data_IF_930874262549
#
_entry.id   IF_930874262549
#
_cell.length_a   1.000
_cell.length_b   1.000
_cell.length_c   1.000
_cell.angle_alpha   90.00
_cell.angle_beta   90.00
_cell.angle_gamma   90.00
#
_symmetry.space_group_name_H-M   'P 1'
#
loop_
_entity.id
_entity.type
_entity.pdbx_description
1 polymer ?
#
# COMPACT_ATOMS: atom_id res chain seq x y z
N UNK A 1 -4.41 -4.32 -15.47
CA UNK A 1 -4.58 -4.85 -14.34
C UNK A 1 -2.83 -4.01 -14.02
N UNK A 2 -2.56 -3.76 -12.55
CA UNK A 2 -1.50 -3.39 -11.63
C UNK A 2 -1.91 -2.19 -10.82
N UNK A 3 -1.61 -1.54 -9.85
CA UNK A 3 -1.90 -1.02 -8.95
C UNK A 3 -2.05 0.97 -9.00
N UNK A 4 -3.16 1.31 -8.58
CA UNK A 4 -3.88 2.48 -9.09
C UNK A 4 -3.54 3.35 -7.69
N UNK A 5 -2.75 4.43 -7.85
CA UNK A 5 -2.87 5.01 -6.30
C UNK A 5 -3.73 6.87 -6.69
N UNK A 6 -4.37 6.64 -5.28
CA UNK A 6 -5.10 8.15 -5.32
C UNK A 6 -4.83 8.40 -3.79
N UNK A 7 -4.21 9.70 -3.87
CA UNK A 7 -3.48 10.59 -2.94
C UNK A 7 -4.35 11.27 -2.50
N UNK A 8 -4.99 10.98 -0.94
CA UNK A 8 -5.53 11.92 -0.16
C UNK A 8 -4.70 12.65 0.77
N UNK A 9 -3.84 12.72 1.17
CA UNK A 9 -3.05 13.88 1.41
C UNK A 9 -2.21 13.77 0.93
N UNK A 10 -1.38 14.81 0.91
CA UNK A 10 0.35 14.88 0.32
C UNK A 10 1.03 14.28 1.33
N UNK A 11 2.35 13.91 1.46
CA UNK A 11 3.50 13.97 1.76
C UNK A 11 4.51 15.10 1.52
N UNK A 12 5.64 15.49 2.73
CA UNK A 12 6.51 16.83 2.33
C UNK A 12 7.63 16.09 2.33
N UNK A 13 7.94 14.73 2.73
CA UNK A 13 9.17 14.63 2.78
C UNK A 13 9.23 13.35 2.13
N UNK A 14 10.79 13.14 2.07
CA UNK A 14 11.11 12.34 0.54
C UNK A 14 10.72 11.11 0.55
N UNK A 15 10.21 10.71 -0.92
CA UNK A 15 10.02 9.56 -1.69
C UNK A 15 11.15 8.56 -1.37
N UNK A 16 10.65 7.25 -1.02
CA UNK A 16 11.51 5.86 -0.29
C UNK A 16 11.99 5.65 -1.79
N UNK A 17 13.46 5.13 -1.46
CA UNK A 17 14.27 4.13 -2.87
C UNK A 17 13.88 2.92 -2.88
N UNK A 18 14.28 2.62 -3.65
CA UNK A 18 14.36 0.86 -3.83
C UNK A 18 14.98 0.11 -2.68
N UNK A 19 14.73 -0.94 -2.38
CA UNK A 19 15.59 -1.38 -0.86
C UNK A 19 15.88 -0.65 0.62
N UNK A 20 15.14 0.64 0.71
CA UNK A 20 14.75 1.25 1.62
C UNK A 20 13.67 0.70 2.99
N UNK A 21 13.84 0.92 4.35
CA UNK A 21 13.10 -0.21 5.07
C UNK A 21 11.97 1.20 5.07
N UNK A 22 10.71 1.19 4.65
CA UNK A 22 9.34 1.85 5.45
C UNK A 22 9.02 1.43 6.41
N UNK A 23 8.33 2.76 7.31
CA UNK A 23 7.40 2.09 8.00
C UNK A 23 5.95 2.71 7.95
N UNK A 24 5.17 2.19 8.00
CA UNK A 24 3.36 2.26 7.70
C UNK A 24 2.61 2.10 8.47
N UNK A 25 1.09 3.05 8.49
CA UNK A 25 0.14 2.18 9.20
C UNK A 25 -0.85 2.36 7.57
N UNK A 26 -1.37 1.00 7.78
CA UNK A 26 -2.52 0.53 6.75
C UNK A 26 -3.76 -0.05 7.26
N UNK A 27 -4.37 0.36 6.31
CA UNK A 27 -5.69 -1.15 6.48
C UNK A 27 -6.75 -1.75 5.42
N UNK A 28 -6.12 -2.60 5.00
CA UNK A 28 -6.37 -3.54 3.84
C UNK A 28 -7.81 -4.20 3.47
N UNK A 29 -8.65 -3.76 2.46
CA UNK A 29 -9.90 -4.40 2.74
C UNK A 29 -9.96 -5.11 1.40
N UNK A 30 -11.07 -6.08 1.38
CA UNK A 30 -11.48 -6.51 0.20
C UNK A 30 -12.39 -6.19 -0.56
N UNK A 31 -12.18 -5.74 -1.71
CA UNK A 31 -13.05 -5.32 -3.01
C UNK A 31 -14.52 -6.22 -2.87
N UNK A 32 -15.95 -5.26 -2.57
CA UNK A 32 -16.83 -6.06 -3.44
C UNK A 32 -17.26 -6.20 -4.70
N UNK A 33 -17.91 -7.28 -4.86
CA UNK A 33 -18.05 -7.00 -6.89
C UNK A 33 -18.47 -5.75 -7.34
N UNK A 34 -18.95 -4.64 -6.72
CA UNK A 34 -19.51 -3.77 -7.52
C UNK A 34 -18.59 -2.81 -7.41
N UNK A 35 -16.97 -3.66 -7.17
CA UNK A 35 -15.65 -2.41 -6.96
C UNK A 35 -15.83 -1.89 -5.42
N UNK A 36 -16.59 -1.63 -4.51
CA UNK A 36 -16.94 -0.61 -3.30
C UNK A 36 -15.86 -1.33 -2.46
N UNK A 37 -15.69 -0.66 -1.12
CA UNK A 37 -14.83 -0.57 -0.07
C UNK A 37 -15.49 -2.23 0.47
N UNK A 38 -15.09 -3.16 0.70
CA UNK A 38 -15.58 -4.54 1.45
C UNK A 38 -15.13 -4.46 2.40
N UNK A 39 -15.12 -5.86 3.36
CA UNK A 39 -14.66 -5.98 4.56
C UNK A 39 -13.35 -5.72 4.74
N UNK A 40 -12.80 -5.34 6.07
CA UNK A 40 -11.37 -5.16 6.39
C UNK A 40 -11.04 -6.60 6.39
N UNK A 41 -10.01 -7.00 6.03
CA UNK A 41 -9.17 -8.24 6.63
C UNK A 41 -7.65 -8.35 6.80
N UNK A 42 -7.16 -6.84 7.23
CA UNK A 42 -6.30 -6.42 8.19
C UNK A 42 -5.86 -5.20 8.42
N UNK A 43 -5.35 -4.87 9.42
CA UNK A 43 -5.38 -3.46 9.58
C UNK A 43 -3.92 -3.26 10.84
N UNK A 44 -2.84 -2.56 10.78
CA UNK A 44 -1.74 -1.77 11.58
C UNK A 44 -2.00 -0.97 12.65
N UNK A 45 -3.10 -0.12 12.49
CA UNK A 45 -3.91 1.49 12.95
C UNK A 45 -4.06 0.70 13.71
N UNK A 46 -3.76 1.32 15.07
CA UNK A 46 -3.74 1.31 16.69
C UNK A 46 -3.42 -0.34 17.06
N UNK A 47 -2.39 -0.68 16.38
CA UNK A 47 -1.25 -1.45 16.94
C UNK A 47 -0.06 -1.08 16.68
N UNK A 48 1.03 -2.05 16.09
CA UNK A 48 2.42 -1.60 16.49
C UNK A 48 2.77 -1.59 14.51
N UNK A 49 3.29 -0.21 14.12
CA UNK A 49 3.68 0.00 12.95
C UNK A 49 4.17 -1.01 11.95
N UNK A 50 3.99 -1.14 10.74
CA UNK A 50 4.32 -2.13 9.87
C UNK A 50 5.88 -1.72 9.30
N UNK A 51 6.64 -2.59 8.92
CA UNK A 51 8.24 -2.36 8.76
C UNK A 51 8.35 -3.49 7.79
N UNK A 52 8.85 -2.87 6.72
CA UNK A 52 9.48 -3.74 5.13
C UNK A 52 10.51 -2.61 4.57
N UNK A 53 11.70 -3.54 3.91
CA UNK A 53 11.66 -2.98 2.75
C UNK A 53 10.76 -3.39 1.67
N UNK A 54 11.05 -1.96 0.72
CA UNK A 54 10.16 -1.71 -0.15
C UNK A 54 10.76 -2.14 -1.75
N UNK A 55 10.14 -2.72 -2.79
CA UNK A 55 10.14 -2.18 -4.16
C UNK A 55 11.61 -3.38 -4.37
N UNK A 56 11.42 -4.58 -3.07
CA UNK A 56 12.04 -5.71 -3.03
C UNK A 56 11.81 -6.90 -3.44
N UNK A 57 10.47 -7.02 -3.64
CA UNK A 57 9.83 -8.32 -3.93
C UNK A 57 9.24 -9.31 -2.28
N UNK A 58 9.46 -8.41 -1.27
CA UNK A 58 9.18 -8.62 -0.11
C UNK A 58 7.55 -8.57 0.44
N UNK A 59 6.72 -7.90 -0.17
CA UNK A 59 5.39 -7.50 -0.42
C UNK A 59 4.76 -7.72 -1.73
N UNK A 60 3.47 -7.99 -1.42
CA UNK A 60 2.67 -7.63 -2.64
C UNK A 60 3.15 -6.32 -3.78
N UNK A 61 3.67 -7.26 -4.86
CA UNK A 61 3.52 -6.52 -6.24
C UNK A 61 3.42 -4.63 -6.46
N UNK A 62 1.97 -5.00 -5.54
CA UNK A 62 1.10 -3.83 -5.81
C UNK A 62 1.65 -2.43 -4.80
N UNK A 63 1.91 -2.97 -3.62
CA UNK A 63 2.82 -2.11 -2.65
C UNK A 63 4.22 -1.73 -3.23
N UNK A 64 4.68 -2.51 -3.50
CA UNK A 64 6.44 -2.45 -4.12
C UNK A 64 6.30 -1.37 -4.86
N UNK A 65 5.42 -1.41 -5.94
CA UNK A 65 5.03 -0.26 -6.74
C UNK A 65 4.59 0.98 -6.58
N UNK A 66 3.13 0.74 -5.25
CA UNK A 66 2.27 1.97 -5.02
C UNK A 66 3.29 2.65 -4.02
N UNK A 67 3.86 2.10 -3.08
CA UNK A 67 4.53 2.61 -2.10
C UNK A 67 5.76 3.11 -2.25
N UNK A 68 6.64 3.08 -3.25
CA UNK A 68 7.63 3.99 -3.94
C UNK A 68 7.39 5.02 -4.92
N UNK A 69 6.31 5.35 -4.72
CA UNK A 69 5.58 6.52 -5.68
C UNK A 69 5.10 7.44 -4.51
N UNK A 70 5.04 6.95 -2.95
CA UNK A 70 4.47 7.64 -2.12
C UNK A 70 5.45 8.97 -1.57
N UNK A 71 5.25 9.68 -0.79
CA UNK A 71 6.19 10.47 -0.25
C UNK A 71 6.39 10.31 1.53
N UNK A 72 7.35 10.28 2.69
CA UNK A 72 7.36 10.15 4.38
C UNK A 72 5.74 11.29 4.22
N UNK A 73 5.03 11.18 4.91
CA UNK A 73 3.98 11.45 5.58
C UNK A 73 2.80 12.06 4.75
N UNK A 74 2.88 11.19 3.49
CA UNK A 74 2.17 10.53 2.74
C UNK A 74 0.78 10.19 2.47
N UNK A 75 -1.36 10.10 2.70
CA UNK A 75 -1.57 9.06 2.79
C UNK A 75 -2.78 9.17 1.48
N UNK A 76 -2.43 7.57 1.08
CA UNK A 76 -3.47 7.40 -0.24
C UNK A 76 -4.06 6.30 -0.33
N UNK A 77 -4.87 6.09 -0.93
CA UNK A 77 -5.18 4.73 -1.20
C UNK A 77 -4.70 3.58 -2.58
N UNK A 78 -4.30 2.95 -2.28
CA UNK A 78 -3.53 1.56 -3.85
C UNK A 78 -4.90 0.64 -3.39
N UNK A 79 -5.44 0.77 -4.93
CA UNK A 79 -6.06 -0.20 -5.57
C UNK A 79 -5.59 -0.86 -6.21
N UNK A 80 -5.47 -2.12 -5.88
CA UNK A 80 -4.63 -2.97 -6.47
C UNK A 80 -5.67 -4.53 -6.88
N UNK A 81 -5.01 -4.98 -8.27
CA UNK A 81 -5.75 -6.05 -9.17
C UNK A 81 -5.28 -7.20 -8.91
N UNK A 82 -5.88 -8.47 -8.54
CA UNK A 82 -5.27 -9.96 -7.87
C UNK A 82 -4.19 -10.33 -8.51
N UNK A 83 -3.36 -9.93 -9.52
CA UNK A 83 -2.57 -10.24 -10.12
C UNK A 83 -1.30 -9.54 -9.33
N UNK A 84 -1.21 -8.43 -8.62
CA UNK A 84 -0.50 -7.69 -8.36
C UNK A 84 -0.57 -7.60 -6.62
N UNK A 85 -1.55 -8.84 -5.82
CA UNK A 85 -1.61 -8.92 -5.11
C UNK A 85 -1.23 -9.98 -4.25
N UNK A 86 -2.54 -11.20 -4.33
CA UNK A 86 -2.22 -12.51 -3.96
C UNK A 86 -2.20 -13.51 -5.02
N UNK A 87 -2.85 -12.92 -5.98
CA UNK A 87 -3.01 -13.85 -7.16
C UNK A 87 -4.88 -14.27 -7.01
N UNK A 88 -4.68 -15.51 -8.21
CA UNK A 88 -6.29 -15.88 -8.03
C UNK A 88 -6.54 -17.47 -6.48
#
# INVERSE_FOLDING_TARGET
MGVTKTTTQEGTGAQPQQGQTVTIEYTGYLKNADGSKGKVFDSSVGKSDFRTPIGVGRVIQGWDEGVVSMKVGEKATLDITSDYAYGD
#
